data_IF_081699835891
#
_entry.id   IF_081699835891
#
_cell.length_a   1.000
_cell.length_b   1.000
_cell.length_c   1.000
_cell.angle_alpha   90.00
_cell.angle_beta   90.00
_cell.angle_gamma   90.00
#
_symmetry.space_group_name_H-M   'P 1'
#
loop_
_entity.id
_entity.type
_entity.pdbx_description
1 polymer ?
#
# COMPACT_ATOMS: atom_id res chain seq x y z
N UNK A 1 22.16 -31.64 -23.78
CA UNK A 1 21.08 -32.13 -23.13
C UNK A 1 20.84 -31.46 -21.56
N UNK A 2 20.75 -29.76 -20.84
CA UNK A 2 20.59 -29.64 -19.63
C UNK A 2 19.38 -28.61 -19.74
N UNK A 3 18.33 -29.52 -19.48
CA UNK A 3 16.94 -28.98 -19.23
C UNK A 3 17.13 -27.85 -17.78
N UNK A 4 17.46 -26.78 -17.78
CA UNK A 4 16.85 -25.92 -16.78
C UNK A 4 15.52 -25.22 -16.65
N UNK A 5 15.24 -26.38 -15.41
CA UNK A 5 13.76 -26.14 -14.14
C UNK A 5 13.57 -24.92 -13.85
N UNK A 6 13.29 -24.31 -14.63
CA UNK A 6 12.85 -22.39 -13.80
C UNK A 6 11.66 -22.89 -12.19
N UNK A 7 12.55 -22.37 -11.47
CA UNK A 7 11.98 -22.62 -10.01
C UNK A 7 10.47 -22.03 -10.02
N UNK A 8 9.46 -22.01 -9.33
CA UNK A 8 8.55 -21.26 -9.05
C UNK A 8 8.87 -20.08 -7.95
N UNK A 9 8.43 -18.85 -7.96
CA UNK A 9 8.87 -17.52 -7.39
C UNK A 9 7.29 -17.50 -6.40
N UNK A 10 7.46 -18.80 -5.39
CA UNK A 10 6.54 -18.79 -4.60
C UNK A 10 7.25 -19.28 -2.97
N UNK A 11 8.14 -17.96 -2.45
CA UNK A 11 8.25 -18.26 -1.26
C UNK A 11 8.37 -16.44 -0.71
N UNK A 12 7.65 -15.57 -0.62
CA UNK A 12 7.82 -14.80 0.21
C UNK A 12 7.80 -15.13 2.05
N UNK A 13 9.51 -15.59 2.24
CA UNK A 13 9.47 -15.48 3.34
C UNK A 13 9.52 -14.29 4.39
N UNK A 14 8.77 -14.47 5.18
CA UNK A 14 8.54 -13.54 6.22
C UNK A 14 9.83 -13.00 6.69
N UNK A 15 10.03 -11.77 6.72
CA UNK A 15 11.27 -11.42 7.79
C UNK A 15 10.81 -11.58 9.03
N UNK A 16 11.82 -12.68 9.71
CA UNK A 16 11.41 -12.51 11.22
C UNK A 16 12.47 -12.08 12.00
N UNK A 17 11.82 -10.62 12.22
CA UNK A 17 12.57 -9.91 13.42
C UNK A 17 12.18 -10.49 14.76
N UNK A 18 13.09 -11.01 15.15
CA UNK A 18 13.24 -11.52 17.14
C UNK A 18 12.91 -10.21 17.75
N UNK A 19 12.06 -9.57 17.84
CA UNK A 19 11.98 -8.81 18.57
C UNK A 19 10.69 -9.00 19.90
N UNK A 20 10.85 -9.55 20.81
CA UNK A 20 10.10 -8.86 22.00
C UNK A 20 8.87 -9.12 21.81
N UNK A 21 7.99 -10.11 22.49
CA UNK A 21 6.41 -10.16 22.49
C UNK A 21 5.57 -8.79 22.63
N UNK A 22 5.07 -8.22 21.78
CA UNK A 22 4.51 -7.10 21.64
C UNK A 22 3.24 -7.53 22.77
N UNK A 23 3.00 -6.31 23.94
CA UNK A 23 2.26 -6.30 24.52
C UNK A 23 0.46 -6.17 23.79
N UNK A 24 0.22 -6.92 23.78
CA UNK A 24 -1.65 -7.07 23.27
C UNK A 24 -2.48 -6.77 24.13
N UNK A 25 -2.07 -4.66 24.15
CA UNK A 25 -3.06 -4.53 24.91
C UNK A 25 -4.82 -4.85 23.97
N UNK A 26 -5.31 -5.04 24.27
CA UNK A 26 -6.38 -5.68 24.14
C UNK A 26 -7.62 -4.28 23.61
N UNK A 27 -7.71 -4.00 22.62
CA UNK A 27 -8.40 -2.57 22.63
C UNK A 27 -10.05 -2.86 22.75
N UNK A 28 -10.69 -2.18 23.69
CA UNK A 28 -12.18 -2.33 24.20
C UNK A 28 -12.62 -2.77 22.95
N UNK A 29 -14.00 -3.79 22.50
CA UNK A 29 -15.18 -3.76 21.55
C UNK A 29 -15.48 -2.45 21.26
N UNK A 30 -15.29 -2.05 20.27
CA UNK A 30 -16.04 -0.40 20.12
C UNK A 30 -17.59 -1.42 19.54
N UNK A 31 -18.72 -0.87 20.75
CA UNK A 31 -20.10 -1.42 20.51
C UNK A 31 -20.69 -0.54 19.21
N UNK A 32 -20.65 -1.07 18.30
CA UNK A 32 -21.46 -0.53 17.32
C UNK A 32 -22.94 -1.07 17.44
N UNK A 33 -23.98 -0.17 16.87
CA UNK A 33 -25.52 -1.31 17.04
C UNK A 33 -25.89 -1.68 15.39
N UNK A 34 -24.78 -2.41 15.47
CA UNK A 34 -24.99 -3.86 14.12
C UNK A 34 -24.71 -5.23 14.42
N UNK A 35 -25.00 -5.88 13.20
CA UNK A 35 -25.30 -7.55 13.50
C UNK A 35 -23.67 -7.84 13.43
N UNK A 36 -23.09 -7.28 12.57
CA UNK A 36 -21.61 -7.66 11.95
C UNK A 36 -20.82 -7.51 13.33
N UNK A 37 -20.02 -8.49 12.98
CA UNK A 37 -18.85 -8.77 14.18
C UNK A 37 -17.69 -7.72 13.81
N UNK A 38 -17.43 -6.70 14.41
CA UNK A 38 -16.29 -5.21 14.17
C UNK A 38 -15.53 -5.63 15.66
N UNK A 39 -13.86 -5.79 14.57
CA UNK A 39 -13.07 -5.50 15.74
C UNK A 39 -11.99 -4.36 15.30
N UNK A 40 -11.51 -3.79 16.77
CA UNK A 40 -10.68 -3.06 16.66
C UNK A 40 -9.34 -3.23 16.71
N UNK A 41 -7.88 -3.02 16.16
CA UNK A 41 -6.79 -3.81 15.89
C UNK A 41 -5.57 -2.20 15.90
N UNK A 42 -4.65 -2.69 16.59
CA UNK A 42 -3.62 -1.58 16.88
C UNK A 42 -2.36 -2.48 16.75
N UNK A 43 -1.49 -1.93 16.33
CA UNK A 43 0.11 -2.26 15.83
C UNK A 43 0.12 -4.08 15.25
N UNK A 44 -1.27 -3.83 14.72
CA UNK A 44 -0.84 -5.12 14.15
C UNK A 44 -0.74 -5.62 12.23
N UNK A 45 -1.06 -4.17 11.50
CA UNK A 45 -1.71 -3.82 9.88
C UNK A 45 -1.17 -4.76 9.47
N UNK A 46 0.82 -5.17 9.56
CA UNK A 46 0.59 -6.42 8.53
C UNK A 46 -0.10 -7.76 8.67
N UNK A 47 -0.30 -8.36 9.52
CA UNK A 47 -1.12 -9.32 10.22
C UNK A 47 -2.68 -9.03 9.73
N UNK A 48 -3.11 -8.06 9.95
CA UNK A 48 -4.63 -7.63 9.66
C UNK A 48 -4.93 -8.22 7.80
N UNK A 49 -3.63 -7.12 7.20
CA UNK A 49 -3.67 -7.07 5.69
C UNK A 49 -3.02 -8.63 4.64
N UNK A 50 -2.51 -9.65 5.77
CA UNK A 50 -1.99 -10.90 5.48
C UNK A 50 -3.90 -11.86 5.13
N UNK A 51 -4.60 -11.33 6.40
CA UNK A 51 -5.48 -12.51 6.34
C UNK A 51 -6.93 -11.47 5.58
N UNK A 52 -6.64 -9.95 5.37
CA UNK A 52 -7.55 -9.52 4.70
C UNK A 52 -8.01 -9.64 3.41
N UNK A 53 -9.39 -9.99 3.23
CA UNK A 53 -10.28 -10.17 1.49
C UNK A 53 -9.69 -9.06 0.82
N UNK A 54 -10.15 -8.13 1.21
CA UNK A 54 -10.25 -6.73 0.77
C UNK A 54 -9.78 -5.39 2.03
N UNK A 55 -9.76 -4.54 1.17
CA UNK A 55 -9.67 -3.75 2.14
C UNK A 55 -10.22 -1.53 1.57
N UNK A 56 -10.73 -1.07 2.69
CA UNK A 56 -11.04 0.29 2.98
C UNK A 56 -9.87 0.95 3.07
N UNK A 57 -8.80 2.17 2.43
CA UNK A 57 -7.47 2.50 2.67
C UNK A 57 -7.95 3.54 3.09
N UNK A 58 -7.53 4.90 3.79
CA UNK A 58 -7.54 6.47 3.91
C UNK A 58 -5.91 6.80 3.83
N UNK A 59 -5.50 7.19 2.59
CA UNK A 59 -4.19 7.58 2.07
C UNK A 59 -2.81 7.23 2.63
N UNK A 60 -2.07 7.80 2.06
CA UNK A 60 -0.06 7.74 2.54
C UNK A 60 -0.11 6.37 2.19
N UNK A 61 1.04 5.72 2.41
CA UNK A 61 1.99 4.94 2.50
C UNK A 61 0.91 3.63 2.52
N UNK A 62 0.13 3.31 3.60
CA UNK A 62 -1.10 2.34 3.88
C UNK A 62 -1.50 1.70 2.33
N UNK A 63 -1.74 2.47 1.05
CA UNK A 63 -2.12 2.03 0.09
C UNK A 63 -1.03 1.27 -0.55
N UNK A 64 -0.09 1.46 -0.59
CA UNK A 64 1.20 0.74 -1.36
C UNK A 64 1.07 -0.71 -0.43
N UNK A 65 1.46 -0.44 0.86
CA UNK A 65 1.67 -1.99 1.51
C UNK A 65 0.26 -2.89 1.49
N UNK A 66 -0.92 -2.40 1.56
CA UNK A 66 -2.10 -3.11 0.69
C UNK A 66 -1.99 -3.79 -0.51
N UNK A 67 -1.64 -3.00 -1.23
CA UNK A 67 -1.37 -3.64 -2.30
C UNK A 67 -0.16 -5.05 -2.91
N UNK A 68 0.81 -4.41 -1.81
CA UNK A 68 1.97 -5.27 -1.56
C UNK A 68 1.70 -6.86 -1.05
N UNK A 69 0.58 -6.54 -0.11
CA UNK A 69 -0.02 -8.32 0.59
C UNK A 69 -0.99 -8.54 -0.38
N UNK A 70 -1.42 -8.14 -2.03
CA UNK A 70 -2.52 -8.35 -2.82
C UNK A 70 -4.20 -8.39 -2.04
N UNK A 71 -4.14 -7.25 -1.35
CA UNK A 71 -5.37 -7.34 -0.85
C UNK A 71 -6.14 -6.18 -1.78
N UNK A 72 -7.19 -6.33 -2.41
CA UNK A 72 -7.92 -5.41 -3.36
C UNK A 72 -8.74 -4.74 -2.68
N UNK A 73 -8.18 -2.59 -2.64
CA UNK A 73 -8.81 -2.13 -1.78
C UNK A 73 -9.46 -1.16 -2.61
N UNK A 74 -10.42 0.31 -2.33
CA UNK A 74 -10.50 1.64 -2.53
C UNK A 74 -10.15 2.36 -1.40
N UNK A 75 -9.31 3.44 -1.85
CA UNK A 75 -8.88 4.67 -1.51
C UNK A 75 -9.96 5.46 -1.06
N UNK A 76 -9.82 6.60 -0.08
CA UNK A 76 -10.87 7.01 0.77
C UNK A 76 -10.03 8.55 0.87
N UNK A 77 -10.32 9.67 0.64
CA UNK A 77 -9.62 10.95 0.92
C UNK A 77 -10.61 12.02 1.60
N UNK A 78 -11.00 11.22 2.80
CA UNK A 78 -12.03 11.97 3.24
C UNK A 78 -11.24 13.79 3.76
N UNK A 79 -11.34 14.36 3.47
CA UNK A 79 -11.24 15.67 3.40
C UNK A 79 -11.54 16.75 4.61
N UNK A 80 -11.96 16.22 6.14
CA UNK A 80 -12.14 16.80 6.90
C UNK A 80 -11.27 17.88 7.43
N UNK A 81 -11.97 19.38 6.60
CA UNK A 81 -10.97 20.13 7.11
C UNK A 81 -10.46 21.37 5.68
N UNK A 82 -11.19 22.16 5.36
CA UNK A 82 -10.55 23.07 4.24
C UNK A 82 -9.14 23.11 4.05
N UNK A 83 -8.28 23.49 5.12
CA UNK A 83 -6.92 23.92 5.39
C UNK A 83 -6.41 22.47 4.72
N UNK A 84 -6.55 20.98 4.92
CA UNK A 84 -5.46 20.53 4.23
C UNK A 84 -6.16 19.99 2.63
N UNK A 85 -7.54 20.33 2.67
CA UNK A 85 -7.65 20.59 0.80
C UNK A 85 -7.10 21.90 0.33
N UNK A 86 -6.60 22.95 1.13
CA UNK A 86 -6.05 24.42 0.48
C UNK A 86 -5.05 23.98 0.40
N UNK A 87 -3.89 23.11 1.18
CA UNK A 87 -3.09 23.18 1.31
C UNK A 87 -2.31 22.00 -0.04
N UNK A 88 -3.35 21.00 -0.08
CA UNK A 88 -2.57 19.85 -1.38
C UNK A 88 -3.41 19.98 -2.74
N UNK A 89 -4.70 20.95 -3.13
CA UNK A 89 -4.73 21.95 -3.92
C UNK A 89 -3.84 22.10 -4.78
N UNK A 90 -3.08 22.85 -4.94
CA UNK A 90 -1.68 22.64 -5.62
C UNK A 90 -1.34 21.22 -6.36
N UNK A 91 -0.94 20.12 -5.32
CA UNK A 91 -0.79 19.22 -5.59
C UNK A 91 -1.51 18.28 -6.77
N UNK A 92 -2.80 18.06 -6.18
CA UNK A 92 -4.07 17.69 -6.90
C UNK A 92 -4.10 18.21 -8.42
N UNK A 93 -4.09 19.57 -8.54
CA UNK A 93 -4.07 20.05 -9.83
C UNK A 93 -2.43 20.04 -11.02
N UNK A 94 -2.04 19.21 -10.29
CA UNK A 94 -0.78 18.66 -11.33
C UNK A 94 -0.55 17.23 -11.37
N UNK A 95 -1.15 16.52 -9.90
CA UNK A 95 -1.00 15.33 -10.36
C UNK A 95 -1.67 14.48 -10.70
N UNK A 96 -2.36 13.44 -11.41
CA UNK A 96 -2.92 12.98 -12.03
C UNK A 96 -4.15 11.49 -11.02
N UNK A 97 -2.94 11.38 -10.32
CA UNK A 97 -3.02 10.42 -8.84
C UNK A 97 -2.57 10.80 -7.68
N UNK A 98 -3.09 10.36 -6.65
CA UNK A 98 -2.64 10.91 -5.31
C UNK A 98 -2.23 9.62 -4.50
N UNK A 99 -2.83 8.20 -4.70
CA UNK A 99 -2.50 6.96 -4.16
C UNK A 99 -0.75 6.60 -4.58
N UNK A 100 -0.17 5.74 -3.95
CA UNK A 100 1.53 5.68 -3.85
C UNK A 100 0.90 4.44 -5.17
N UNK A 101 0.08 3.73 -5.22
CA UNK A 101 -0.05 2.71 -6.14
C UNK A 101 -0.51 3.10 -7.66
N UNK A 102 -1.26 4.02 -7.79
CA UNK A 102 -1.43 4.45 -8.89
C UNK A 102 -0.55 5.22 -9.86
N UNK A 103 -0.16 6.29 -8.55
CA UNK A 103 1.59 7.30 -9.57
C UNK A 103 2.73 6.38 -9.74
N UNK A 104 2.97 5.35 -8.39
CA UNK A 104 4.20 3.86 -9.29
C UNK A 104 3.68 3.31 -10.73
N UNK A 105 2.09 3.17 -10.78
CA UNK A 105 1.77 1.94 -11.93
C UNK A 105 1.68 3.08 -12.94
N UNK A 106 1.24 4.56 -12.69
CA UNK A 106 1.01 5.50 -13.64
C UNK A 106 -0.10 5.43 -14.77
N UNK A 107 -1.25 4.19 -13.80
CA UNK A 107 -2.52 4.04 -14.04
C UNK A 107 -3.08 3.83 -13.22
N UNK A 108 -4.62 4.30 -13.34
CA UNK A 108 -5.87 3.71 -12.27
C UNK A 108 -5.75 2.67 -11.81
N UNK A 109 -5.55 1.59 -10.68
CA UNK A 109 -5.20 0.49 -10.66
C UNK A 109 -6.17 0.75 -9.31
N UNK A 110 -6.02 1.43 -8.65
CA UNK A 110 -6.98 1.38 -7.57
C UNK A 110 -8.04 2.87 -7.34
N UNK A 111 -9.67 2.26 -7.01
CA UNK A 111 -10.74 4.08 -7.01
C UNK A 111 -10.30 4.61 -6.06
N UNK A 112 -10.07 5.90 -6.65
CA UNK A 112 -9.35 6.66 -5.75
C UNK A 112 -11.06 8.19 -5.39
N UNK A 113 -11.27 7.76 -4.13
CA UNK A 113 -12.56 8.54 -4.03
C UNK A 113 -12.31 9.48 -2.93
N UNK A 114 -12.68 11.05 -3.11
CA UNK A 114 -12.37 11.99 -3.18
C UNK A 114 -13.46 13.45 -2.35
N UNK A 115 -13.48 13.89 -1.05
CA UNK A 115 -14.56 14.36 -0.62
C UNK A 115 -15.57 13.97 -0.43
N UNK A 116 -16.53 14.50 -1.49
CA UNK A 116 -17.89 14.11 -1.63
C UNK A 116 -17.94 13.01 -2.66
N UNK A 117 -17.41 11.88 -3.16
CA UNK A 117 -16.90 10.61 -3.65
C UNK A 117 -17.58 9.89 -2.27
N UNK A 118 -16.47 10.06 -1.33
CA UNK A 118 -16.60 9.11 0.12
C UNK A 118 -18.19 8.84 0.45
N UNK A 119 -18.75 9.17 -0.01
CA UNK A 119 -20.30 9.13 0.74
C UNK A 119 -20.81 7.38 0.76
N UNK A 120 -21.62 6.50 1.34
CA UNK A 120 -21.82 5.59 1.85
C UNK A 120 -22.08 4.43 0.53
N UNK A 121 -22.96 5.36 0.00
CA UNK A 121 -23.37 4.38 -1.50
C UNK A 121 -22.45 4.55 -2.28
N UNK A 122 -21.99 5.70 -2.89
CA UNK A 122 -20.32 5.48 -3.50
C UNK A 122 -19.24 4.33 -3.63
N UNK A 123 -19.14 4.52 -1.55
CA UNK A 123 -17.89 3.65 -1.35
C UNK A 123 -18.40 2.12 -1.70
N UNK A 124 -19.72 1.84 -1.43
CA UNK A 124 -20.93 0.50 -1.50
C UNK A 124 -20.78 -0.02 -2.93
N UNK A 125 -20.88 0.91 -3.68
CA UNK A 125 -20.62 0.48 -5.44
C UNK A 125 -18.83 0.04 -5.39
N UNK A 126 -18.46 0.94 -5.00
CA UNK A 126 -16.49 0.66 -5.60
C UNK A 126 -16.04 -1.03 -5.15
N UNK A 127 -16.50 -0.63 -3.57
CA UNK A 127 -16.16 -2.12 -3.00
C UNK A 127 -16.86 -3.09 -3.08
N UNK A 128 -18.03 -3.17 -3.41
CA UNK A 128 -18.75 -4.87 -3.75
C UNK A 128 -18.15 -5.46 -4.58
N UNK A 129 -17.91 -5.16 -5.72
CA UNK A 129 -17.55 -5.55 -6.46
C UNK A 129 -15.73 -6.65 -6.24
N UNK A 130 -15.03 -5.95 -5.01
CA UNK A 130 -14.14 -6.23 -4.47
C UNK A 130 -14.08 -7.59 -3.73
N UNK A 131 -15.28 -7.63 -2.79
CA UNK A 131 -16.01 -8.79 -1.79
C UNK A 131 -16.28 -10.02 -3.00
N UNK A 132 -15.89 -9.98 -3.97
CA UNK A 132 -16.77 -11.08 -5.22
C UNK A 132 -15.23 -11.66 -5.89
N UNK A 133 -16.00 -13.05 -6.26
CA UNK A 133 -14.74 -12.64 -7.78
C UNK A 133 -15.12 -12.74 -8.85
N UNK A 134 -14.74 -11.26 -9.16
CA UNK A 134 -15.16 -10.27 -10.14
C UNK A 134 -13.74 -9.82 -11.13
N UNK A 135 -14.56 -9.32 -12.40
CA UNK A 135 -13.44 -8.99 -13.29
C UNK A 135 -12.99 -7.44 -12.62
N UNK A 136 -13.01 -6.57 -11.76
CA UNK A 136 -12.96 -5.40 -10.98
C UNK A 136 -11.99 -6.04 -10.15
N UNK A 137 -12.04 -6.96 -9.70
CA UNK A 137 -11.18 -7.64 -8.61
C UNK A 137 -9.82 -7.97 -9.49
N UNK A 138 -10.25 -8.52 -10.26
CA UNK A 138 -9.03 -9.70 -11.18
C UNK A 138 -8.06 -7.95 -11.93
N UNK A 139 -8.89 -7.25 -12.49
CA UNK A 139 -7.98 -6.10 -12.90
C UNK A 139 -7.16 -5.17 -11.61
N UNK A 140 -7.61 -5.10 -10.44
CA UNK A 140 -6.48 -4.51 -9.31
C UNK A 140 -5.60 -5.55 -9.05
N UNK A 141 -5.44 -6.76 -9.08
CA UNK A 141 -4.13 -8.13 -8.37
C UNK A 141 -3.49 -7.46 -9.96
N UNK A 142 -4.28 -7.94 -11.06
CA UNK A 142 -2.92 -7.74 -12.43
C UNK A 142 -2.64 -6.14 -12.25
N UNK A 143 -3.27 -5.07 -11.66
CA UNK A 143 -2.16 -3.83 -11.95
C UNK A 143 -1.53 -3.60 -10.83
N UNK A 144 -1.77 -4.28 -10.05
CA UNK A 144 -0.59 -4.40 -8.32
C UNK A 144 1.02 -5.38 -8.98
N UNK A 145 0.41 -5.90 -9.86
CA UNK A 145 1.99 -6.96 -10.48
C UNK A 145 2.60 -6.18 -11.44
N UNK A 146 2.08 -5.39 -12.17
CA UNK A 146 2.74 -3.89 -12.78
C UNK A 146 2.88 -2.86 -11.73
N UNK A 147 2.62 -2.60 -10.48
CA UNK A 147 2.89 -1.57 -9.91
C UNK A 147 4.11 -1.86 -9.39
N UNK A 148 4.30 -3.11 -8.80
CA UNK A 148 5.45 -4.03 -8.07
C UNK A 148 6.82 -4.10 -9.11
N UNK A 149 6.67 -4.64 -10.95
CA UNK A 149 7.34 -4.77 -11.41
C UNK A 149 8.19 -3.21 -11.77
N UNK A 150 7.03 -2.06 -11.80
CA UNK A 150 7.91 -0.34 -11.78
C UNK A 150 8.56 -0.23 -10.41
N UNK A 151 8.14 -0.70 -9.37
CA UNK A 151 9.05 -0.44 -7.90
C UNK A 151 9.98 -0.86 -7.81
N UNK A 152 10.24 -2.36 -8.93
CA UNK A 152 11.77 -2.44 -8.52
C UNK A 152 12.11 -3.63 -8.11
N UNK A 153 13.47 -4.22 -7.75
CA UNK A 153 13.71 -5.01 -6.62
C UNK A 153 13.90 -4.54 -5.32
N UNK A 154 13.62 -5.15 -4.54
CA UNK A 154 13.78 -5.60 -3.25
C UNK A 154 15.76 -4.77 -3.02
N UNK A 155 16.05 -4.09 -1.70
CA UNK A 155 17.24 -3.65 -1.40
C UNK A 155 17.19 -2.28 -1.85
N UNK A 156 16.20 -1.87 -1.90
CA UNK A 156 16.61 -0.24 -2.28
C UNK A 156 17.38 0.62 -0.63
N UNK A 157 17.25 0.51 0.26
CA UNK A 157 18.35 0.91 1.23
C UNK A 157 19.86 0.86 0.98
N UNK A 158 20.04 -0.64 0.41
CA UNK A 158 21.06 -1.14 0.34
C UNK A 158 22.01 -0.28 -0.55
N UNK A 159 21.28 0.04 -1.87
CA UNK A 159 21.64 0.26 -3.31
C UNK A 159 22.16 1.65 -2.37
N UNK A 160 21.58 2.30 -1.72
CA UNK A 160 21.17 4.05 -1.55
C UNK A 160 22.55 4.12 -1.13
N UNK A 161 22.32 3.21 0.15
CA UNK A 161 23.83 3.58 0.93
C UNK A 161 25.01 3.07 0.30
N UNK A 162 25.26 2.11 -0.01
CA UNK A 162 26.40 2.31 -1.59
C UNK A 162 26.49 3.19 -1.90
N UNK A 163 25.39 3.80 -2.82
CA UNK A 163 25.50 5.24 -3.64
C UNK A 163 26.25 6.12 -2.94
N UNK A 164 25.55 6.58 -1.59
CA UNK A 164 25.99 7.59 -0.64
C UNK A 164 27.77 7.38 -0.61
N UNK A 165 27.57 6.09 -0.35
CA UNK A 165 29.63 5.80 0.49
C UNK A 165 30.51 6.28 -0.57
N UNK A 166 30.26 5.65 -2.52
CA UNK A 166 30.56 5.35 -2.91
C UNK A 166 31.19 7.26 -3.91
N UNK A 167 29.91 8.09 -3.13
CA UNK A 167 30.02 9.23 -3.69
C UNK A 167 30.97 10.38 -2.53
N UNK A 168 30.93 9.35 -1.09
CA UNK A 168 31.75 10.03 -0.01
C UNK A 168 33.07 10.10 -0.15
N UNK A 169 33.27 8.62 -0.29
CA UNK A 169 34.87 8.40 -0.47
C UNK A 169 35.53 8.77 -1.82
N UNK A 170 34.88 9.37 -3.16
CA UNK A 170 34.90 9.84 -4.23
C UNK A 170 35.91 11.63 -3.68
N UNK A 171 34.83 11.85 -2.87
CA UNK A 171 35.40 13.53 -2.84
C UNK A 171 36.17 13.40 -1.63
N UNK A 172 36.84 12.60 -0.78
CA UNK A 172 37.97 12.54 0.11
C UNK A 172 39.31 11.95 -0.95
N UNK A 173 39.36 11.32 -2.30
CA UNK A 173 40.32 11.44 -2.88
C UNK A 173 40.69 12.41 -3.66
N UNK A 174 39.39 13.43 -3.25
CA UNK A 174 40.00 14.16 -4.27
C UNK A 174 40.54 15.45 -3.95
N UNK A 175 40.57 15.83 -2.46
CA UNK A 175 41.14 16.58 -1.68
C UNK A 175 42.47 16.56 -1.17
N UNK A 176 42.83 15.08 -1.27
CA UNK A 176 43.95 14.56 -1.13
C UNK A 176 45.20 14.84 -2.19
N UNK A 177 44.75 15.00 -3.05
CA UNK A 177 46.21 15.11 -4.46
C UNK A 177 45.66 16.39 -5.01
#
# INVERSE_FOLDING_TARGET
NDAEASAPLDAVTPLHNSATAPHTTALKPLTFNTELPICAVRDETYALLAHSHAAIVTSGTATLETALFNVPQVVCYNLFGGKLVRLLRPYFLRCKYISLVNLIADLEVVPELIADDTRPANLAAHFAPLLEDSPTRHAQLSGYAEMRHRLGPVGAPDRAARFIHSRLTDHSSKENS
#
